data_IF_281262608074
#
_entry.id   IF_281262608074
#
_cell.length_a   1.000
_cell.length_b   1.000
_cell.length_c   1.000
_cell.angle_alpha   90.00
_cell.angle_beta   90.00
_cell.angle_gamma   90.00
#
_symmetry.space_group_name_H-M   'P 1'
#
loop_
_entity.id
_entity.type
_entity.pdbx_description
1 polymer ?
#
# COMPACT_ATOMS: atom_id res chain seq x y z
N UNK A 1 -13.62 7.99 1.98
CA UNK A 1 -13.41 7.07 3.14
C UNK A 1 -13.88 8.51 3.97
N UNK A 2 -14.69 7.59 5.24
CA UNK A 2 -14.92 8.53 5.99
C UNK A 2 -14.68 8.13 7.57
N UNK A 3 -14.12 8.46 8.61
CA UNK A 3 -12.94 8.37 9.51
C UNK A 3 -13.98 8.56 10.95
N UNK A 4 -14.68 8.01 11.85
CA UNK A 4 -15.18 8.78 12.68
C UNK A 4 -14.81 7.23 13.83
N UNK A 5 -14.71 7.51 14.65
CA UNK A 5 -13.99 6.90 16.08
C UNK A 5 -14.59 5.78 16.74
N UNK A 6 -14.01 4.71 17.44
CA UNK A 6 -12.70 4.87 18.01
C UNK A 6 -12.12 3.93 17.21
N UNK A 7 -10.52 4.20 17.02
CA UNK A 7 -10.05 3.25 15.80
C UNK A 7 -8.30 2.90 16.25
N UNK A 8 -8.15 1.56 17.05
CA UNK A 8 -6.83 1.30 17.75
C UNK A 8 -5.80 1.38 16.74
N UNK A 9 -4.90 1.85 17.79
CA UNK A 9 -3.01 1.11 17.18
C UNK A 9 -2.91 0.17 16.30
N UNK A 10 -2.10 0.56 14.53
CA UNK A 10 -1.42 -1.07 14.46
C UNK A 10 -2.68 -1.78 13.69
N UNK A 11 -3.67 -0.65 13.13
CA UNK A 11 -4.81 -1.22 12.38
C UNK A 11 -4.41 -0.87 10.73
N UNK A 12 -4.54 -1.71 10.02
CA UNK A 12 -4.17 -1.76 8.87
C UNK A 12 -5.40 -1.67 7.72
N UNK A 13 -5.09 -0.83 7.08
CA UNK A 13 -6.08 -0.97 5.60
C UNK A 13 -5.78 -1.85 4.48
N UNK A 14 -6.22 -2.98 3.75
CA UNK A 14 -5.89 -3.78 2.86
C UNK A 14 -6.60 -3.23 2.00
N UNK A 15 -6.03 -3.16 0.45
CA UNK A 15 -6.79 -3.04 -0.36
C UNK A 15 -6.16 -4.53 -1.28
N UNK A 16 -6.80 -5.67 -2.29
CA UNK A 16 -6.92 -6.39 -3.10
C UNK A 16 -7.26 -6.31 -4.19
N UNK A 17 -7.11 -6.91 -5.17
CA UNK A 17 -7.22 -6.85 -6.29
C UNK A 17 -7.64 -7.95 -6.80
N UNK A 18 -8.43 -8.08 -7.76
CA UNK A 18 -8.93 -9.40 -8.32
C UNK A 18 -7.89 -10.16 -8.84
N UNK A 19 -7.60 -11.65 -9.27
CA UNK A 19 -6.94 -12.73 -9.87
C UNK A 19 -6.23 -11.93 -10.77
N UNK A 20 -5.02 -11.87 -11.01
CA UNK A 20 -4.35 -11.71 -12.42
C UNK A 20 -3.78 -13.24 -12.99
N UNK A 21 -4.43 -12.99 -13.99
CA UNK A 21 -3.58 -14.09 -14.74
C UNK A 21 -2.03 -14.74 -14.91
N UNK A 22 -1.42 -15.54 -14.98
CA UNK A 22 0.04 -15.37 -15.04
C UNK A 22 0.60 -15.19 -16.36
N UNK A 23 1.52 -14.81 -16.23
CA UNK A 23 2.89 -14.60 -17.43
C UNK A 23 2.38 -13.03 -18.13
N UNK A 24 1.72 -12.26 -17.40
CA UNK A 24 0.78 -11.13 -17.04
C UNK A 24 1.68 -9.99 -16.59
N UNK A 25 2.57 -9.22 -17.53
CA UNK A 25 3.35 -8.05 -17.31
C UNK A 25 2.74 -6.77 -17.04
N UNK A 26 2.99 -6.55 -15.52
CA UNK A 26 2.16 -5.25 -15.26
C UNK A 26 2.91 -4.23 -14.38
N UNK A 27 2.41 -3.45 -15.06
CA UNK A 27 3.48 -2.10 -14.20
C UNK A 27 2.30 -1.44 -13.30
N UNK A 28 2.72 -1.58 -12.17
CA UNK A 28 1.58 -0.81 -11.11
C UNK A 28 2.27 0.65 -10.69
N UNK A 29 1.63 1.75 -10.70
CA UNK A 29 2.00 3.14 -10.95
C UNK A 29 0.74 3.96 -9.70
N UNK A 30 1.34 5.01 -9.01
CA UNK A 30 0.59 5.57 -8.19
C UNK A 30 1.25 6.29 -7.44
N UNK A 31 0.47 7.30 -6.82
CA UNK A 31 0.87 8.42 -5.80
C UNK A 31 0.71 8.03 -4.43
N UNK A 32 1.59 8.53 -3.85
CA UNK A 32 1.45 8.37 -2.27
C UNK A 32 1.82 9.68 -1.10
N UNK A 33 1.34 9.96 -0.50
CA UNK A 33 1.43 11.21 0.54
C UNK A 33 1.79 10.21 2.10
N UNK A 34 3.14 11.10 2.50
CA UNK A 34 3.09 10.11 3.88
C UNK A 34 4.32 11.73 4.42
N UNK A 35 3.19 12.14 5.27
CA UNK A 35 4.18 13.46 5.79
C UNK A 35 3.71 13.35 7.12
N UNK A 36 4.86 13.42 8.27
CA UNK A 36 4.50 13.45 9.43
C UNK A 36 5.84 12.14 10.82
N UNK A 37 6.22 12.92 11.56
CA UNK A 37 6.82 11.75 12.45
C UNK A 37 6.72 10.52 12.97
N UNK A 38 5.10 10.24 12.84
CA UNK A 38 4.78 9.58 13.48
C UNK A 38 3.64 8.45 12.20
N UNK A 39 4.77 8.36 11.04
CA UNK A 39 3.48 8.02 10.10
C UNK A 39 4.02 6.50 10.24
N UNK A 40 3.18 5.61 9.23
CA UNK A 40 3.43 4.30 9.60
C UNK A 40 3.85 3.33 8.05
N UNK A 41 3.61 2.79 7.48
CA UNK A 41 4.20 2.22 6.64
C UNK A 41 2.95 1.65 5.65
N UNK A 42 3.55 1.96 4.10
CA UNK A 42 2.63 1.47 3.04
C UNK A 42 3.32 0.50 2.08
N UNK A 43 3.01 -0.70 1.82
CA UNK A 43 3.33 -2.16 1.67
C UNK A 43 2.89 -2.23 0.23
N UNK A 44 3.33 -2.62 -0.87
CA UNK A 44 2.73 -3.76 -2.11
C UNK A 44 3.35 -5.45 -2.17
N UNK A 45 2.05 -5.98 -1.51
CA UNK A 45 2.66 -7.39 -1.87
C UNK A 45 1.96 -8.09 -3.30
N UNK A 46 2.30 -9.08 -3.19
CA UNK A 46 1.63 -10.17 -4.28
C UNK A 46 1.42 -11.85 -3.53
N UNK A 47 0.31 -12.26 -3.23
CA UNK A 47 -0.02 -13.69 -3.01
C UNK A 47 -0.83 -14.45 -3.97
N UNK A 48 -0.64 -15.45 -3.88
CA UNK A 48 -1.58 -16.49 -4.82
C UNK A 48 -2.91 -16.43 -3.53
N UNK A 49 -4.15 -16.54 -4.58
CA UNK A 49 -5.34 -16.69 -3.91
C UNK A 49 -5.74 -17.45 -3.17
N UNK A 50 -5.43 -18.79 -2.99
CA UNK A 50 -5.64 -19.87 -1.68
C UNK A 50 -4.34 -19.69 -1.25
N UNK A 51 -3.00 -18.82 -1.30
CA UNK A 51 -2.21 -19.41 -0.15
C UNK A 51 -1.55 -17.98 0.54
N UNK A 52 -1.77 -17.95 1.87
CA UNK A 52 -2.10 -17.02 2.68
C UNK A 52 -0.26 -16.02 2.68
N UNK A 53 0.24 -16.93 1.95
CA UNK A 53 1.99 -16.34 1.98
C UNK A 53 2.30 -14.20 0.93
N UNK A 54 2.13 -13.44 2.19
CA UNK A 54 2.29 -12.32 0.96
C UNK A 54 3.85 -12.36 0.68
N UNK A 55 4.04 -12.22 -0.30
CA UNK A 55 5.53 -11.87 -1.01
C UNK A 55 5.87 -9.95 -1.22
N UNK A 56 6.84 -9.76 -0.48
CA UNK A 56 6.77 -8.59 -0.28
C UNK A 56 7.32 -7.59 -2.46
N UNK A 57 6.47 -6.37 -2.10
CA UNK A 57 7.05 -6.12 -3.84
C UNK A 57 7.52 -4.56 -3.55
N UNK A 58 7.23 -3.87 -2.54
CA UNK A 58 7.30 -2.92 -2.52
C UNK A 58 7.48 -2.43 -1.09
N UNK A 59 8.19 -0.85 -0.36
CA UNK A 59 7.33 -0.42 0.90
C UNK A 59 8.09 0.74 0.92
N UNK A 60 7.29 1.60 1.33
CA UNK A 60 7.58 2.95 2.14
C UNK A 60 7.42 3.07 3.35
N UNK A 61 8.18 3.51 4.66
CA UNK A 61 7.98 3.54 5.90
C UNK A 61 8.74 4.76 6.70
N UNK A 62 7.44 5.23 7.49
CA UNK A 62 7.88 6.65 8.34
C UNK A 62 7.40 8.00 7.32
N UNK A 63 8.05 9.12 7.48
CA UNK A 63 7.51 9.93 6.42
C UNK A 63 8.60 10.14 5.53
N UNK A 64 7.91 10.09 4.34
CA UNK A 64 8.12 10.26 2.71
C UNK A 64 8.36 11.67 1.83
N UNK A 65 7.46 12.33 2.44
CA UNK A 65 6.87 13.51 2.13
C UNK A 65 7.85 14.35 3.07
N UNK A 66 8.12 15.85 2.31
CA UNK A 66 9.31 16.51 2.74
C UNK A 66 8.54 17.62 3.45
N UNK A 67 6.99 17.75 3.12
CA UNK A 67 5.95 19.06 3.15
C UNK A 67 4.73 18.44 2.73
N UNK A 68 3.94 19.24 3.48
CA UNK A 68 1.94 18.58 3.66
C UNK A 68 1.67 18.43 2.28
N UNK A 69 2.30 19.24 1.29
CA UNK A 69 1.53 18.80 -0.22
C UNK A 69 2.51 18.29 -1.23
N UNK A 70 3.59 17.46 -1.16
CA UNK A 70 4.02 16.71 -1.63
C UNK A 70 3.85 15.47 -1.77
N UNK A 71 3.06 14.71 -3.29
CA UNK A 71 2.85 13.55 -3.43
C UNK A 71 4.33 13.10 -3.79
N UNK A 72 4.67 11.46 -3.71
CA UNK A 72 6.02 11.16 -4.66
C UNK A 72 5.04 9.98 -5.28
N UNK A 73 5.52 9.75 -6.27
CA UNK A 73 5.48 8.69 -7.00
C UNK A 73 5.89 7.50 -7.38
N UNK A 74 5.45 6.31 -6.87
CA UNK A 74 5.82 4.71 -7.14
C UNK A 74 5.78 3.77 -8.48
N UNK A 75 6.44 3.04 -9.15
CA UNK A 75 6.48 2.05 -9.84
C UNK A 75 6.75 0.99 -9.48
N UNK A 76 5.98 0.21 -9.73
CA UNK A 76 6.11 -1.73 -8.95
C UNK A 76 6.08 -2.06 -10.31
N UNK A 77 6.89 -2.82 -10.98
CA UNK A 77 7.13 -3.82 -12.03
C UNK A 77 6.26 -5.58 -11.45
N UNK A 78 5.71 -5.83 -11.83
CA UNK A 78 4.78 -7.37 -11.17
C UNK A 78 5.26 -8.12 -12.63
N UNK A 79 5.60 -8.95 -12.63
CA UNK A 79 5.40 -10.21 -13.22
C UNK A 79 5.87 -11.69 -13.03
N UNK A 80 4.67 -12.66 -13.21
CA UNK A 80 4.40 -13.60 -12.31
C UNK A 80 3.94 -14.83 -13.11
N UNK A 81 4.15 -16.01 -12.99
CA UNK A 81 4.60 -17.43 -13.76
C UNK A 81 3.01 -17.89 -13.00
N UNK A 82 2.80 -17.56 -12.14
CA UNK A 82 1.38 -18.23 -11.69
C UNK A 82 0.02 -16.95 -11.37
N UNK A 83 -1.39 -17.55 -11.38
CA UNK A 83 -2.18 -16.65 -11.17
C UNK A 83 -1.85 -15.53 -9.55
N UNK A 84 -2.14 -14.65 -9.50
CA UNK A 84 -1.51 -13.90 -8.29
C UNK A 84 -3.17 -12.65 -7.79
N UNK A 85 -2.72 -11.94 -6.93
CA UNK A 85 -3.74 -10.74 -6.24
C UNK A 85 -2.01 -9.93 -5.71
N UNK A 86 -2.72 -8.26 -6.49
CA UNK A 86 -1.64 -7.35 -5.57
C UNK A 86 -2.40 -6.85 -4.46
N UNK A 87 -2.10 -6.99 -3.26
CA UNK A 87 -2.21 -6.20 -2.08
C UNK A 87 -1.45 -5.16 -1.81
N UNK A 88 -2.58 -3.95 -1.62
CA UNK A 88 -1.71 -3.10 -0.85
C UNK A 88 -1.86 -2.77 0.35
N UNK A 89 -1.46 -2.60 1.28
CA UNK A 89 -1.45 -2.24 2.58
C UNK A 89 -0.96 -0.99 3.46
N UNK A 90 -1.64 -0.20 3.96
CA UNK A 90 -1.61 0.55 5.20
C UNK A 90 -1.61 0.16 6.16
N UNK A 91 -0.53 0.78 6.93
CA UNK A 91 -0.37 0.61 8.40
C UNK A 91 -0.28 1.70 9.05
N UNK A 92 -1.06 2.06 9.66
CA UNK A 92 -1.37 3.38 10.61
C UNK A 92 0.18 3.27 11.96
N UNK A 93 0.75 4.52 11.78
CA UNK A 93 1.63 5.03 12.72
C UNK A 93 1.25 5.21 13.95
N UNK A 94 2.02 5.82 14.86
CA UNK A 94 1.52 5.68 16.71
C UNK A 94 0.94 7.09 16.93
N UNK A 95 0.39 7.92 15.69
CA UNK A 95 -0.25 9.27 16.04
C UNK A 95 -1.23 9.60 15.28
N UNK A 96 -2.32 10.44 15.34
CA UNK A 96 -4.26 10.55 14.80
C UNK A 96 -3.64 11.25 13.29
N UNK A 97 -2.88 12.02 12.98
CA UNK A 97 -2.78 12.53 11.66
C UNK A 97 -2.08 11.98 10.62
N UNK A 98 -1.86 10.82 10.41
CA UNK A 98 -1.67 9.94 9.58
C UNK A 98 -3.13 9.64 8.36
N UNK A 99 -3.47 10.36 7.60
CA UNK A 99 -4.27 10.17 6.44
C UNK A 99 -2.96 9.93 5.19
N UNK A 100 -3.71 8.71 5.58
CA UNK A 100 -2.76 7.65 4.31
C UNK A 100 -3.81 7.95 3.12
N UNK A 101 -3.77 8.56 1.95
CA UNK A 101 -4.28 8.75 0.37
C UNK A 101 -3.64 7.68 -0.32
N UNK A 102 -4.45 6.86 -0.97
CA UNK A 102 -3.83 6.27 -2.10
C UNK A 102 -4.73 6.62 -3.52
N UNK A 103 -4.18 6.80 -4.54
CA UNK A 103 -5.36 7.81 -5.47
C UNK A 103 -4.29 7.46 -6.90
N UNK A 104 -5.71 7.20 -7.87
CA UNK A 104 -5.46 6.67 -9.52
C UNK A 104 -4.41 5.00 -9.60
N UNK A 105 -5.26 4.24 -9.11
CA UNK A 105 -4.56 2.79 -9.50
C UNK A 105 -5.04 2.46 -10.76
#
# INVERSE_FOLDING_TARGET
>A
MEASSPRLRGQTAILRTPPIPASLRICMRFYYHMFGKSMGSLSVFIARPSVPRLIPKWSADGQQSSNQSEWKFAEVDLFQTFVYQIIIRGTRGSSFYSDMAIDDI
#
